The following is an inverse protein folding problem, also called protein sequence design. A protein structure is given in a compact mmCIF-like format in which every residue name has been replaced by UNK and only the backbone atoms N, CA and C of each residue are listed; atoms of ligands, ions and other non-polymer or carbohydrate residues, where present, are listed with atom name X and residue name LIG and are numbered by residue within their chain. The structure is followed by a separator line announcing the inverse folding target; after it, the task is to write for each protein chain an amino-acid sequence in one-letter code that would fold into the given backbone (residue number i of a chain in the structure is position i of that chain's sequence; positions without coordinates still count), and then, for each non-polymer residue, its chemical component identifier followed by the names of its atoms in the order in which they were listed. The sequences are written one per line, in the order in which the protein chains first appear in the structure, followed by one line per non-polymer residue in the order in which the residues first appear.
data_IF_603213473516
#
_entry.id   IF_603213473516
#
_cell.length_a   1.000
_cell.length_b   1.000
_cell.length_c   1.000
_cell.angle_alpha   90.00
_cell.angle_beta   90.00
_cell.angle_gamma   90.00
#
_symmetry.space_group_name_H-M   'P 1'
#
loop_
_entity.id
_entity.type
_entity.pdbx_description
1 polymer ?
#
# COMPACT_ATOMS: atom_id res chain seq x y z
N UNK A 1 -13.90 -6.45 -6.94
CA UNK A 1 -12.97 -5.83 -7.17
C UNK A 1 -13.30 -4.68 -8.89
N UNK A 2 -12.63 -3.75 -9.21
CA UNK A 2 -12.74 -3.37 -10.27
C UNK A 2 -11.65 -2.69 -10.91
N UNK A 3 -11.32 -3.73 -12.10
CA UNK A 3 -10.22 -2.88 -13.00
C UNK A 3 -10.30 -1.83 -13.53
N UNK A 4 -9.67 -0.99 -13.47
CA UNK A 4 -9.80 0.25 -14.28
C UNK A 4 -9.39 0.00 -15.99
N UNK A 5 -10.09 -0.07 -16.66
CA UNK A 5 -9.44 -0.56 -18.17
C UNK A 5 -8.39 0.51 -19.20
N UNK A 6 -7.95 0.45 -19.95
CA UNK A 6 -6.85 1.57 -20.69
C UNK A 6 -7.23 2.70 -21.19
N UNK A 7 -8.71 2.53 -21.41
CA UNK A 7 -9.45 3.95 -21.93
C UNK A 7 -10.48 3.95 -21.01
N UNK A 8 -10.77 3.54 -19.82
CA UNK A 8 -11.52 4.47 -18.87
C UNK A 8 -10.74 4.62 -17.57
N UNK A 9 -10.86 5.52 -17.03
CA UNK A 9 -10.26 6.03 -15.73
C UNK A 9 -11.46 5.67 -14.83
N UNK A 10 -10.41 5.91 -13.44
CA UNK A 10 -11.82 5.71 -12.48
C UNK A 10 -11.82 7.25 -11.62
N UNK A 11 -13.21 7.70 -11.28
CA UNK A 11 -13.35 8.94 -10.66
C UNK A 11 -13.34 8.55 -9.31
N UNK A 12 -12.15 9.33 -8.81
CA UNK A 12 -12.44 9.35 -7.43
C UNK A 12 -13.28 10.29 -6.64
N UNK A 13 -14.28 10.30 -6.42
CA UNK A 13 -15.27 11.72 -5.64
C UNK A 13 -14.69 12.26 -4.21
N UNK A 14 -14.84 13.65 -4.26
CA UNK A 14 -14.77 14.39 -2.69
C UNK A 14 -15.19 13.58 -1.76
N UNK A 15 -14.14 13.00 -0.72
CA UNK A 15 -14.37 12.13 0.23
C UNK A 15 -14.51 10.77 0.44
N UNK A 16 -14.39 10.10 -0.97
CA UNK A 16 -14.32 8.96 -1.21
C UNK A 16 -13.01 8.55 -0.92
N UNK A 17 -12.84 6.97 -0.11
CA UNK A 17 -11.54 6.04 -0.17
C UNK A 17 -11.37 4.70 -0.90
N UNK A 18 -10.86 4.32 -1.44
CA UNK A 18 -10.38 3.73 -2.00
C UNK A 18 -9.05 2.57 -2.32
N UNK A 19 -9.06 1.55 -1.71
CA UNK A 19 -7.91 0.50 -2.48
C UNK A 19 -7.67 0.20 -3.63
N UNK A 20 -6.11 0.64 -4.03
CA UNK A 20 -5.42 0.63 -5.19
C UNK A 20 -4.49 -0.72 -5.35
N UNK A 21 -3.75 -0.88 -6.29
CA UNK A 21 -2.38 -1.87 -6.08
C UNK A 21 -1.85 -1.34 -7.23
N UNK A 22 -0.14 -1.36 -6.54
CA UNK A 22 0.79 -1.24 -7.83
C UNK A 22 0.39 -2.63 -9.22
N UNK A 23 0.72 -1.70 -10.47
CA UNK A 23 0.32 -2.73 -11.63
C UNK A 23 0.63 -3.60 -11.93
N UNK A 24 2.48 -3.43 -11.68
CA UNK A 24 3.62 -4.39 -12.35
C UNK A 24 4.44 -4.22 -11.07
N UNK A 25 4.53 -3.44 -10.46
CA UNK A 25 5.33 -3.61 -9.50
C UNK A 25 5.90 -4.68 -7.91
N UNK A 26 6.22 -5.39 -8.21
CA UNK A 26 6.40 -6.38 -6.97
C UNK A 26 7.48 -5.94 -6.04
N UNK A 27 7.36 -5.89 -5.05
CA UNK A 27 8.07 -5.40 -3.75
C UNK A 27 8.99 -6.64 -3.31
N UNK A 28 10.31 -6.75 -3.01
CA UNK A 28 11.03 -7.79 -1.70
C UNK A 28 12.13 -7.21 -1.19
N UNK A 29 11.74 -7.13 0.02
CA UNK A 29 12.86 -6.27 0.75
C UNK A 29 13.84 -7.02 1.00
N UNK A 30 15.08 -7.43 1.69
CA UNK A 30 16.43 -7.83 2.48
C UNK A 30 15.73 -7.66 3.60
N UNK A 31 16.50 -8.10 4.94
CA UNK A 31 16.08 -7.91 6.15
C UNK A 31 16.97 -6.73 6.74
N UNK A 32 17.88 -6.20 5.85
CA UNK A 32 18.33 -4.78 6.56
C UNK A 32 17.98 -3.79 5.69
N UNK A 33 16.93 -3.62 5.24
CA UNK A 33 15.89 -2.68 4.41
C UNK A 33 14.38 -2.29 5.03
N UNK A 34 14.31 -1.12 5.39
CA UNK A 34 12.82 -0.80 5.40
C UNK A 34 12.60 0.26 4.31
N UNK A 35 11.21 0.08 3.50
CA UNK A 35 10.67 0.60 2.62
C UNK A 35 9.66 1.79 2.96
N UNK A 36 10.01 3.15 2.66
CA UNK A 36 8.83 4.02 2.94
C UNK A 36 7.81 4.31 1.35
N UNK A 37 6.58 4.47 1.36
CA UNK A 37 5.86 4.70 -0.28
C UNK A 37 5.19 6.01 0.51
N UNK A 38 5.69 7.08 -0.77
CA UNK A 38 5.55 8.63 -0.48
C UNK A 38 4.61 8.77 -1.49
N UNK A 39 3.91 9.86 -0.78
CA UNK A 39 3.27 10.85 -2.17
C UNK A 39 3.90 11.63 -2.89
N UNK A 40 3.32 11.87 -4.36
CA UNK A 40 3.76 12.89 -5.06
C UNK A 40 3.45 14.05 -4.96
N UNK A 41 4.12 15.24 -4.65
CA UNK A 41 3.79 16.44 -4.43
C UNK A 41 3.14 17.00 -5.35
N UNK A 42 2.84 16.62 -7.13
CA UNK A 42 2.25 17.29 -7.80
C UNK A 42 0.42 16.51 -7.53
N UNK A 43 0.64 15.36 -6.68
CA UNK A 43 -0.25 14.72 -6.60
C UNK A 43 -1.38 15.43 -5.12
N UNK A 44 -0.23 15.38 -4.43
CA UNK A 44 -0.65 15.82 -3.00
C UNK A 44 -1.16 17.43 -3.51
N UNK A 45 -0.71 18.12 -4.35
CA UNK A 45 -1.66 19.62 -5.00
C UNK A 45 -2.92 19.74 -5.12
N UNK A 46 -3.61 18.57 -5.88
CA UNK A 46 -4.82 18.05 -5.94
C UNK A 46 -5.69 17.60 -5.15
N UNK A 47 -5.12 17.29 -3.60
CA UNK A 47 -5.77 16.57 -2.59
C UNK A 47 -5.80 14.84 -2.76
N UNK A 48 -5.10 14.80 -3.19
CA UNK A 48 -4.57 12.89 -3.36
C UNK A 48 -3.91 12.50 -2.25
N UNK A 49 -4.47 11.41 -1.32
CA UNK A 49 -3.55 11.01 -0.49
C UNK A 49 -3.21 9.63 -1.13
N UNK A 50 -1.69 8.71 -0.93
CA UNK A 50 -1.98 7.72 -1.45
C UNK A 50 -1.82 6.24 -0.36
N UNK A 51 -1.65 6.89 0.85
CA UNK A 51 -1.69 5.70 2.28
C UNK A 51 -2.11 6.99 3.56
N UNK A 52 -2.84 6.36 4.18
CA UNK A 52 -2.94 7.61 5.55
C UNK A 52 -2.53 7.06 6.72
N UNK A 53 -2.02 6.10 6.92
CA UNK A 53 -1.31 5.59 8.18
C UNK A 53 -0.02 4.68 8.13
N UNK A 54 -0.21 3.91 6.80
CA UNK A 54 0.56 2.60 6.66
C UNK A 54 1.47 2.92 5.25
N UNK A 55 2.39 4.02 5.61
CA UNK A 55 3.25 4.53 4.82
C UNK A 55 5.24 2.82 4.93
N UNK A 56 5.06 2.09 5.20
CA UNK A 56 6.27 1.31 5.73
C UNK A 56 5.55 0.18 4.88
N UNK A 57 7.19 -0.55 4.32
CA UNK A 57 7.12 -1.20 4.18
C UNK A 57 8.69 -2.48 4.60
N UNK A 58 7.67 -3.32 5.30
CA UNK A 58 8.86 -3.86 6.68
C UNK A 58 9.77 -5.00 5.67
N UNK A 59 11.25 -5.01 6.83
CA UNK A 59 12.15 -5.96 6.02
C UNK A 59 11.84 -7.68 5.94
N UNK A 60 11.71 -8.07 4.49
CA UNK A 60 10.92 -9.08 4.28
C UNK A 60 9.72 -9.83 3.76
N UNK A 61 9.29 -8.06 3.14
CA UNK A 61 7.82 -8.01 2.81
C UNK A 61 8.62 -8.61 1.26
N UNK A 62 7.30 -8.98 0.58
CA UNK A 62 7.47 -9.64 -0.62
C UNK A 62 5.87 -9.58 -0.91
N UNK A 63 5.55 -8.47 -1.98
CA UNK A 63 4.24 -8.59 -2.77
C UNK A 63 3.73 -7.51 -3.67
N UNK A 64 2.78 -7.24 -4.07
CA UNK A 64 2.43 -5.65 -4.66
C UNK A 64 1.83 -4.88 -3.54
N UNK A 65 2.53 -3.72 -3.56
CA UNK A 65 2.06 -2.50 -2.80
C UNK A 65 0.10 -2.32 -2.49
N UNK A 66 -0.69 -2.09 -1.60
CA UNK A 66 -1.32 -1.92 -1.18
C UNK A 66 -1.64 -0.70 -1.30
N UNK A 67 -2.53 0.01 -1.73
CA UNK A 67 -2.95 1.83 -1.88
C UNK A 67 -3.74 2.48 -1.17
N UNK A 68 -3.98 3.25 -0.37
CA UNK A 68 -5.01 3.67 0.33
C UNK A 68 -5.29 5.00 0.08
N UNK A 69 -6.12 5.44 -1.28
CA UNK A 69 -6.28 6.52 -2.82
C UNK A 69 -7.78 6.90 -1.98
N UNK A 70 -7.40 8.17 -0.92
CA UNK A 70 -8.78 9.39 -1.11
C UNK A 70 -8.37 10.71 -1.08
N UNK A 71 -9.58 11.21 -1.58
CA UNK A 71 -10.07 12.13 -2.04
C UNK A 71 -10.08 13.59 -1.14
N UNK A 72 -9.18 14.12 -0.28
CA UNK A 72 -9.57 15.45 0.24
C UNK A 72 -9.72 16.85 -0.08
N UNK A 73 -9.78 17.17 -1.52
CA UNK A 73 -10.76 18.10 -2.14
C UNK A 73 -11.88 17.78 -2.37
N UNK A 74 -12.04 19.45 -2.73
CA UNK A 74 -13.71 19.36 -3.21
C UNK A 74 -14.25 19.16 -5.05
N UNK A 75 -13.15 18.57 -5.47
CA UNK A 75 -13.23 18.59 -6.69
C UNK A 75 -12.86 16.99 -7.46
N UNK A 76 -13.42 15.71 -8.07
CA UNK A 76 -13.17 14.77 -8.14
C UNK A 76 -11.76 14.84 -9.24
N UNK A 77 -11.14 13.27 -8.70
CA UNK A 77 -9.53 13.12 -9.28
C UNK A 77 -10.05 11.98 -10.09
N UNK A 78 -9.07 12.17 -11.22
CA UNK A 78 -9.30 11.08 -12.60
C UNK A 78 -8.19 10.03 -12.36
N UNK A 79 -7.91 8.87 -11.67
CA UNK A 79 -7.18 7.89 -11.93
C UNK A 79 -6.88 7.09 -13.02
N UNK A 80 -5.87 7.42 -14.09
CA UNK A 80 -5.83 6.58 -15.04
C UNK A 80 -4.83 5.07 -14.72
N UNK A 81 -5.05 4.33 -15.65
CA UNK A 81 -3.83 2.86 -15.15
C UNK A 81 -2.69 3.07 -15.98
N UNK A 82 -2.18 2.84 -14.87
CA UNK A 82 -0.28 2.91 -14.95
C UNK A 82 0.03 4.74 -14.61
N UNK A 83 -0.79 5.44 -14.34
CA UNK A 83 -0.16 6.56 -13.80
C UNK A 83 0.84 6.37 -12.86
N UNK A 84 1.87 6.96 -12.35
CA UNK A 84 2.70 7.92 -11.64
C UNK A 84 1.88 7.78 -10.29
N UNK A 85 1.18 6.91 -9.45
CA UNK A 85 0.70 7.34 -8.25
C UNK A 85 1.79 7.23 -7.13
N UNK A 86 2.90 7.44 -6.79
CA UNK A 86 3.75 7.28 -5.71
C UNK A 86 5.50 7.32 -5.72
N UNK A 87 6.25 6.83 -4.74
CA UNK A 87 7.58 6.87 -5.12
C UNK A 87 7.43 6.43 -3.94
N UNK A 88 8.84 5.02 -3.98
CA UNK A 88 9.51 4.53 -2.57
C UNK A 88 11.09 5.12 -2.02
N UNK A 89 10.92 5.22 -0.84
CA UNK A 89 12.04 5.53 -0.11
C UNK A 89 12.99 4.22 0.52
N UNK A 90 14.17 3.83 0.00
CA UNK A 90 14.59 2.73 0.88
C UNK A 90 15.65 3.57 1.98
N UNK A 91 15.54 2.92 3.26
CA UNK A 91 15.74 3.50 4.27
C UNK A 91 17.03 2.21 4.96
N UNK A 92 18.15 2.50 5.15
CA UNK A 92 19.04 1.11 5.63
C UNK A 92 19.11 1.14 7.58
N UNK A 93 18.83 0.38 7.78
CA UNK A 93 18.65 -0.57 9.05
C UNK A 93 19.61 -0.24 9.43
N UNK A 94 19.95 0.26 11.18
CA UNK A 94 21.38 0.00 11.55
C UNK A 94 22.06 -1.44 12.04
N UNK A 95 20.92 -2.79 12.03
CA UNK A 95 20.94 -3.93 12.51
C UNK A 95 20.46 -4.89 11.12
N UNK A 96 20.41 -5.76 11.03
CA UNK A 96 19.29 -6.31 10.14
C UNK A 96 18.37 -7.39 11.37
N UNK A 97 17.17 -7.36 10.71
CA UNK A 97 16.36 -7.30 11.77
C UNK A 97 15.59 -8.84 11.90
N UNK A 98 15.55 -8.89 13.57
CA UNK A 98 15.99 -10.62 14.37
C UNK A 98 14.73 -11.24 12.99
N UNK A 99 13.40 -10.39 13.40
CA UNK A 99 11.91 -11.17 13.11
C UNK A 99 11.27 -10.30 11.16
N UNK A 100 11.47 -10.96 10.29
CA UNK A 100 11.68 -10.86 8.86
C UNK A 100 9.94 -10.57 9.16
N UNK A 101 8.68 -9.87 7.91
CA UNK A 101 7.66 -9.90 7.68
C UNK A 101 7.63 -10.99 6.90
N UNK A 102 6.43 -11.81 7.66
CA UNK A 102 5.96 -13.35 6.95
C UNK A 102 6.83 -13.92 7.91
N UNK A 103 7.36 -13.71 8.82
CA UNK A 103 7.84 -15.46 9.83
C UNK A 103 6.41 -15.57 11.00
N UNK A 104 6.12 -16.91 11.15
CA UNK A 104 5.05 -17.41 11.77
C UNK A 104 5.02 -16.52 13.55
N UNK A 105 6.19 -16.18 13.93
CA UNK A 105 6.25 -15.29 15.19
C UNK A 105 5.29 -14.02 14.61
N UNK A 106 5.50 -13.28 13.95
CA UNK A 106 4.60 -12.06 13.92
C UNK A 106 2.87 -11.84 13.51
N UNK A 107 2.64 -13.16 13.14
CA UNK A 107 1.71 -13.09 12.81
C UNK A 107 1.50 -12.22 11.10
N UNK A 108 2.22 -12.34 10.48
CA UNK A 108 2.04 -11.23 9.18
C UNK A 108 0.95 -11.81 8.27
N UNK A 109 0.31 -10.37 7.98
CA UNK A 109 -1.81 -10.87 7.21
C UNK A 109 -1.14 -11.15 5.98
N UNK A 110 -0.06 -10.02 5.33
CA UNK A 110 -0.86 -9.77 3.65
C UNK A 110 0.85 -9.75 3.26
N UNK A 111 1.24 -11.19 3.49
CA UNK A 111 2.54 -11.30 3.01
C UNK A 111 2.07 -12.14 1.41
N UNK A 112 3.09 -11.63 0.45
CA UNK A 112 2.80 -12.36 -0.69
C UNK A 112 1.51 -12.00 -1.57
N UNK A 113 0.83 -10.47 -0.77
CA UNK A 113 -0.15 -10.29 -1.97
C UNK A 113 -0.26 -9.68 -3.68
N UNK A 114 -1.04 -10.18 -4.27
CA UNK A 114 -0.62 -9.72 -5.55
C UNK A 114 -2.00 -8.33 -5.91
N UNK A 115 -3.20 -8.61 -5.05
CA UNK A 115 -4.06 -7.81 -5.23
C UNK A 115 -4.11 -7.03 -3.89
N UNK A 116 -5.49 -5.67 -4.00
CA UNK A 116 -4.89 -5.45 -2.82
C UNK A 116 -6.05 -5.85 -2.17
N UNK A 117 -5.81 -6.53 -1.15
CA UNK A 117 -6.10 -7.57 -0.35
C UNK A 117 -7.18 -6.06 0.57
N UNK A 118 -8.29 -7.04 1.11
CA UNK A 118 -8.73 -6.39 2.24
C UNK A 118 -8.13 -6.00 3.84
N UNK A 119 -8.89 -5.90 4.20
CA UNK A 119 -8.36 -5.57 6.09
C UNK A 119 -8.66 -6.89 6.07
N UNK A 120 -7.41 -7.68 7.24
CA UNK A 120 -7.81 -8.83 8.07
C UNK A 120 -7.79 -8.57 9.41
N UNK A 121 -7.54 -7.50 9.75
CA UNK A 121 -7.75 -6.82 11.30
C UNK A 121 -8.71 -7.67 12.14
N UNK A 122 -9.80 -8.58 11.59
CA UNK A 122 -10.59 -9.86 12.30
C UNK A 122 -9.57 -10.95 12.85
N UNK A 123 -8.71 -11.40 12.41
CA UNK A 123 -7.39 -12.03 12.68
C UNK A 123 -6.85 -12.16 14.26
N UNK A 124 -6.97 -11.14 14.55
CA UNK A 124 -6.70 -10.41 15.27
C UNK A 124 -7.15 -10.92 16.77
N UNK A 125 -7.98 -10.87 16.44
CA UNK A 125 -9.75 -11.59 17.65
C UNK A 125 -9.20 -12.90 17.95
N UNK A 126 -9.28 -13.76 16.81
CA UNK A 126 -9.49 -14.94 16.67
C UNK A 126 -8.58 -16.25 17.52
N UNK A 127 -7.06 -15.38 17.81
CA UNK A 127 -6.30 -16.18 18.67
C UNK A 127 -6.25 -16.01 20.25
N UNK A 128 -7.28 -15.17 20.26
CA UNK A 128 -7.71 -14.93 22.14
C UNK A 128 -8.44 -15.77 23.08
N UNK A 129 -9.47 -16.66 22.16
CA UNK A 129 -9.93 -17.50 23.02
C UNK A 129 -10.00 -18.98 22.95
N UNK A 130 -8.57 -18.89 22.80
CA UNK A 130 -7.90 -20.72 22.42
C UNK A 130 -6.94 -20.75 23.95
#
# INVERSE_FOLDING_TARGET
MVEIQEDQPFILHPGEFVLGSTLWEKIELPDDLVARLEGKSSLGRIGLVIHSTAGFVDPGWKGHLTLELSNLARLPITLYRGMKIGQISYLQLSTPADRLYGSESLGSKYQGQTVPTASRFSQDFTNQDS
#
